data_IF_886978128190
#
_entry.id   IF_886978128190
#
_cell.length_a   1.000
_cell.length_b   1.000
_cell.length_c   1.000
_cell.angle_alpha   90.00
_cell.angle_beta   90.00
_cell.angle_gamma   90.00
#
_symmetry.space_group_name_H-M   'P 1'
#
loop_
_entity.id
_entity.type
_entity.pdbx_description
1 polymer ?
#
# COMPACT_ATOMS: atom_id res chain seq x y z
N UNK A 1 -17.45 0.44 12.28
CA UNK A 1 -16.90 -0.47 13.30
C UNK A 1 -17.68 -1.86 13.08
N UNK A 2 -16.25 -2.81 13.11
CA UNK A 2 -16.72 -4.10 12.98
C UNK A 2 -17.32 -4.78 13.84
N UNK A 3 -18.69 -5.59 13.34
CA UNK A 3 -19.35 -6.22 14.25
C UNK A 3 -18.54 -7.39 15.13
N UNK A 4 -18.08 -7.86 15.30
CA UNK A 4 -17.25 -8.15 16.57
C UNK A 4 -16.69 -7.62 17.34
N UNK A 5 -16.16 -6.13 17.06
CA UNK A 5 -16.00 -5.45 18.12
C UNK A 5 -17.28 -4.83 18.41
N UNK A 6 -18.30 -4.68 18.17
CA UNK A 6 -19.48 -4.05 18.65
C UNK A 6 -19.94 -5.35 19.91
N UNK A 7 -19.99 -6.92 18.99
CA UNK A 7 -19.95 -7.94 19.79
C UNK A 7 -19.74 -7.93 21.45
N UNK A 8 -18.10 -8.10 21.15
CA UNK A 8 -16.78 -7.60 22.13
C UNK A 8 -17.09 -6.59 23.11
N UNK A 9 -17.56 -5.81 22.68
CA UNK A 9 -18.26 -4.77 23.45
C UNK A 9 -19.52 -4.67 24.58
N UNK A 10 -20.54 -5.10 24.12
CA UNK A 10 -21.73 -5.95 24.69
C UNK A 10 -21.62 -6.89 25.83
N UNK A 11 -20.49 -7.78 25.01
CA UNK A 11 -20.33 -9.38 26.03
C UNK A 11 -19.24 -9.10 26.86
N UNK A 12 -18.41 -8.09 27.13
CA UNK A 12 -17.78 -7.54 27.97
C UNK A 12 -18.70 -7.41 29.27
N UNK A 13 -19.14 -5.86 28.78
CA UNK A 13 -19.95 -5.43 29.85
C UNK A 13 -21.42 -6.56 30.67
N UNK A 14 -21.92 -7.24 29.78
CA UNK A 14 -22.29 -8.72 30.19
C UNK A 14 -21.77 -9.16 31.14
N UNK A 15 -20.71 -9.46 30.89
CA UNK A 15 -19.89 -10.42 31.71
C UNK A 15 -19.32 -9.59 32.82
N UNK A 16 -18.88 -8.66 32.84
CA UNK A 16 -18.26 -7.55 33.64
C UNK A 16 -19.90 -7.96 35.31
N UNK A 17 -21.05 -7.04 34.43
CA UNK A 17 -22.41 -7.42 35.39
C UNK A 17 -22.87 -8.52 35.97
N UNK A 18 -22.67 -9.30 35.14
CA UNK A 18 -23.02 -10.76 35.68
C UNK A 18 -22.18 -11.42 37.02
N UNK A 19 -20.73 -11.11 36.61
CA UNK A 19 -19.34 -11.46 37.49
C UNK A 19 -19.98 -10.50 39.16
N UNK A 20 -20.11 -9.11 38.90
CA UNK A 20 -20.71 -8.59 39.93
C UNK A 20 -21.59 -8.88 41.02
N UNK A 21 -22.45 -9.40 40.46
CA UNK A 21 -23.72 -9.70 41.05
C UNK A 21 -23.78 -10.99 41.62
N UNK A 22 -22.63 -12.04 41.01
CA UNK A 22 -22.78 -13.28 41.73
C UNK A 22 -21.05 -13.06 42.84
N UNK A 23 -20.47 -11.87 42.96
CA UNK A 23 -19.73 -11.66 43.43
C UNK A 23 -20.45 -10.95 44.86
N UNK A 24 -21.18 -10.25 44.54
CA UNK A 24 -22.24 -9.61 45.92
C UNK A 24 -22.92 -10.41 46.61
N UNK A 25 -23.53 -11.79 46.01
CA UNK A 25 -24.22 -12.47 46.35
C UNK A 25 -23.41 -13.45 47.26
N UNK A 26 -22.11 -13.64 47.18
CA UNK A 26 -21.56 -14.33 47.63
C UNK A 26 -20.90 -13.82 48.78
N UNK A 27 -20.17 -12.57 48.66
CA UNK A 27 -19.76 -11.72 49.88
C UNK A 27 -20.80 -11.75 51.00
N UNK A 28 -22.33 -10.89 50.58
CA UNK A 28 -23.21 -11.01 51.45
C UNK A 28 -23.60 -12.05 52.18
N UNK A 29 -23.89 -13.38 51.67
CA UNK A 29 -24.01 -14.61 52.16
C UNK A 29 -22.78 -14.46 53.65
N UNK A 30 -21.63 -14.76 52.98
CA UNK A 30 -20.38 -14.73 53.67
C UNK A 30 -20.45 -14.43 55.01
N UNK A 31 -21.03 -12.32 54.57
CA UNK A 31 -20.76 -11.58 56.27
C UNK A 31 -22.28 -11.92 56.47
N UNK A 32 -23.22 -12.16 56.51
CA UNK A 32 -24.27 -12.91 56.91
C UNK A 32 -23.80 -13.96 57.68
N UNK A 33 -22.64 -14.73 57.58
CA UNK A 33 -22.83 -15.86 58.27
C UNK A 33 -22.01 -15.55 59.76
N UNK A 34 -21.12 -14.57 59.29
CA UNK A 34 -19.74 -14.15 60.05
C UNK A 34 -20.57 -13.07 61.31
N UNK A 35 -21.63 -12.75 61.03
CA UNK A 35 -22.20 -11.43 61.72
C UNK A 35 -21.50 -10.39 62.04
N UNK A 36 -21.02 -9.78 60.90
CA UNK A 36 -20.82 -8.42 60.46
C UNK A 36 -21.91 -7.40 60.40
N UNK A 37 -21.41 -6.46 61.00
CA UNK A 37 -22.69 -5.25 61.36
C UNK A 37 -22.53 -4.87 60.54
N UNK A 38 -23.35 -4.32 59.90
CA UNK A 38 -23.88 -3.38 58.39
C UNK A 38 -23.73 -4.70 57.40
N UNK A 39 -24.10 -5.90 57.34
CA UNK A 39 -23.55 -6.64 56.69
C UNK A 39 -23.67 -6.54 54.76
N UNK A 40 -24.95 -5.32 54.53
CA UNK A 40 -25.53 -5.04 53.42
C UNK A 40 -24.74 -4.21 52.74
N UNK A 41 -23.85 -3.26 53.10
CA UNK A 41 -23.28 -1.83 52.98
C UNK A 41 -21.85 -2.39 53.04
N UNK A 42 -21.07 -3.43 53.88
CA UNK A 42 -19.86 -3.78 53.90
C UNK A 42 -19.78 -4.64 52.42
N UNK A 43 -20.72 -5.44 52.33
CA UNK A 43 -20.89 -6.72 51.19
C UNK A 43 -20.96 -5.34 49.97
N UNK A 44 -21.69 -4.52 49.37
CA UNK A 44 -21.72 -3.58 48.94
C UNK A 44 -20.37 -3.05 48.30
N UNK A 45 -19.68 -2.11 49.20
CA UNK A 45 -18.67 -1.89 49.30
C UNK A 45 -17.38 -2.40 48.38
N UNK A 46 -17.37 -3.50 49.18
CA UNK A 46 -16.28 -4.74 48.92
C UNK A 46 -16.71 -5.59 47.61
N UNK A 47 -18.23 -5.29 46.68
CA UNK A 47 -18.38 -5.56 45.19
C UNK A 47 -18.21 -4.41 44.26
N UNK A 48 -18.44 -3.21 44.86
CA UNK A 48 -18.03 -1.50 44.13
C UNK A 48 -16.82 -1.65 44.02
N UNK A 49 -15.77 -1.93 44.83
CA UNK A 49 -14.07 -2.31 44.87
C UNK A 49 -13.79 -3.42 44.10
N UNK A 50 -14.19 -4.66 43.71
CA UNK A 50 -14.76 -5.41 42.90
C UNK A 50 -14.84 -4.92 41.22
N UNK A 51 -16.11 -4.35 41.36
CA UNK A 51 -16.71 -3.87 39.84
C UNK A 51 -15.17 -3.25 39.34
N UNK A 52 -14.89 -2.04 40.03
CA UNK A 52 -13.73 -1.03 40.06
C UNK A 52 -12.51 -1.61 39.13
N UNK A 53 -12.28 -2.86 39.68
CA UNK A 53 -10.59 -3.83 39.10
C UNK A 53 -11.37 -4.48 37.94
N UNK A 54 -12.67 -5.09 38.05
CA UNK A 54 -13.01 -5.51 36.72
C UNK A 54 -13.78 -4.42 35.49
N UNK A 55 -13.71 -3.65 35.88
CA UNK A 55 -14.47 -2.27 34.27
C UNK A 55 -12.86 -1.81 33.97
N UNK A 56 -12.02 -1.94 34.92
CA UNK A 56 -10.60 -1.59 34.41
C UNK A 56 -9.82 -2.59 33.31
N UNK A 57 -10.34 -3.88 33.83
CA UNK A 57 -9.98 -4.75 33.07
C UNK A 57 -10.51 -5.25 31.76
N UNK A 58 -11.56 -4.65 32.20
CA UNK A 58 -12.62 -5.28 31.08
C UNK A 58 -12.38 -3.83 29.99
N UNK A 59 -12.07 -2.47 30.16
CA UNK A 59 -11.64 -1.62 29.27
C UNK A 59 -10.30 -1.64 28.98
N UNK A 60 -9.09 -2.48 29.68
CA UNK A 60 -7.75 -2.56 29.03
C UNK A 60 -8.09 -3.89 28.04
N UNK A 61 -9.02 -4.83 27.77
CA UNK A 61 -9.45 -5.63 27.16
C UNK A 61 -9.78 -5.54 25.85
N UNK A 62 -11.26 -4.27 25.97
CA UNK A 62 -11.74 -3.69 24.65
C UNK A 62 -10.68 -2.49 23.95
N UNK A 63 -9.75 -2.00 24.70
CA UNK A 63 -8.66 -0.90 24.42
C UNK A 63 -7.81 -1.96 23.24
N UNK A 64 -7.36 -3.03 23.81
CA UNK A 64 -6.21 -3.84 23.17
C UNK A 64 -6.79 -4.40 22.00
N UNK A 65 -8.44 -4.73 21.65
CA UNK A 65 -9.00 -5.19 20.40
C UNK A 65 -9.15 -4.11 19.64
N UNK A 66 -9.40 -2.96 20.30
CA UNK A 66 -9.49 -1.46 19.19
C UNK A 66 -8.48 -1.54 18.55
N UNK A 67 -7.12 -1.37 18.93
CA UNK A 67 -6.11 -1.18 18.98
C UNK A 67 -5.23 -2.33 18.03
N UNK A 68 -5.77 -3.57 17.91
CA UNK A 68 -5.39 -4.12 16.95
C UNK A 68 -5.87 -4.22 15.70
N UNK A 69 -7.43 -3.81 16.01
CA UNK A 69 -8.36 -3.18 14.65
C UNK A 69 -7.65 -1.85 14.03
N UNK A 70 -7.67 -1.78 14.39
CA UNK A 70 -6.57 -0.12 14.29
C UNK A 70 -5.70 -0.43 13.53
N UNK A 71 -4.90 -0.58 14.24
CA UNK A 71 -3.58 -1.39 13.25
C UNK A 71 -3.33 -1.87 12.50
N UNK A 72 -4.55 -2.79 12.23
CA UNK A 72 -4.64 -3.82 11.17
C UNK A 72 -5.47 -3.02 9.77
N UNK A 73 -6.00 -2.03 10.52
CA UNK A 73 -6.34 -0.82 9.45
C UNK A 73 -5.57 0.13 8.58
N UNK A 74 -4.20 0.75 9.46
CA UNK A 74 -3.30 1.70 9.42
C UNK A 74 -2.57 0.53 8.70
N UNK A 75 -1.93 -0.42 8.77
CA UNK A 75 -0.99 -1.23 7.85
C UNK A 75 -1.83 -1.31 6.12
N UNK A 76 -3.17 -1.51 6.10
CA UNK A 76 -3.89 -1.75 5.14
C UNK A 76 -3.97 -0.38 4.66
N UNK A 77 -3.90 0.61 5.01
CA UNK A 77 -4.46 1.85 4.87
C UNK A 77 -2.80 2.46 3.89
N UNK A 78 -1.85 2.43 4.54
CA UNK A 78 -0.33 2.94 4.37
C UNK A 78 0.10 1.30 3.08
N UNK A 79 -0.65 0.18 3.03
CA UNK A 79 -0.14 -0.48 1.84
C UNK A 79 -1.18 0.45 0.92
N UNK A 80 -1.94 0.45 0.84
CA UNK A 80 -2.93 0.88 -0.35
C UNK A 80 -2.27 2.38 -0.89
N UNK A 81 -1.76 3.05 -0.05
CA UNK A 81 -1.60 4.59 -0.52
C UNK A 81 0.13 4.41 -0.99
N UNK A 82 0.67 3.11 -0.48
CA UNK A 82 1.61 2.74 -1.44
C UNK A 82 1.71 2.31 -2.93
N UNK A 83 0.77 1.61 -2.86
CA UNK A 83 0.47 0.82 -4.11
C UNK A 83 -0.46 1.66 -5.00
N UNK A 84 -1.27 2.83 -4.85
CA UNK A 84 -1.60 4.31 -5.65
C UNK A 84 -0.81 4.84 -6.10
N UNK A 85 0.25 5.14 -4.98
CA UNK A 85 1.48 5.95 -5.57
C UNK A 85 2.44 5.32 -6.76
N UNK A 86 2.92 3.75 -6.47
CA UNK A 86 3.08 3.17 -7.77
C UNK A 86 2.20 2.91 -9.22
N UNK A 87 1.67 3.14 -8.84
CA UNK A 87 0.31 3.60 -10.04
C UNK A 87 0.33 4.21 -10.36
N UNK A 88 0.28 5.68 -9.87
CA UNK A 88 0.43 7.15 -11.01
C UNK A 88 1.57 7.49 -11.36
N UNK A 89 2.61 7.11 -10.97
CA UNK A 89 3.97 6.98 -11.02
C UNK A 89 4.03 6.16 -12.60
N UNK A 90 2.88 5.26 -12.29
CA UNK A 90 3.26 4.13 -13.90
C UNK A 90 2.55 5.01 -14.96
N UNK A 91 1.71 5.32 -14.37
CA UNK A 91 0.53 6.49 -15.72
C UNK A 91 0.88 7.25 -16.04
N UNK A 92 1.79 7.98 -15.34
CA UNK A 92 2.59 9.42 -15.46
C UNK A 92 3.69 8.26 -16.62
N UNK A 93 4.97 7.49 -16.53
CA UNK A 93 5.17 7.01 -17.07
C UNK A 93 5.08 6.80 -18.59
N UNK A 94 3.69 6.17 -18.42
CA UNK A 94 2.90 5.94 -19.57
C UNK A 94 2.72 7.07 -20.76
N UNK A 95 1.92 8.07 -19.95
CA UNK A 95 1.66 9.38 -20.39
C UNK A 95 2.88 10.14 -21.21
N UNK A 96 4.11 9.77 -20.47
CA UNK A 96 5.57 9.92 -20.93
C UNK A 96 6.14 9.34 -22.51
N UNK A 97 5.36 8.00 -22.37
CA UNK A 97 6.00 7.37 -23.41
C UNK A 97 5.11 7.31 -24.41
N UNK A 98 3.59 7.55 -24.19
CA UNK A 98 2.98 8.23 -25.37
C UNK A 98 2.86 8.94 -26.15
N UNK A 99 3.83 10.41 -25.35
CA UNK A 99 4.03 11.61 -25.75
C UNK A 99 5.50 11.36 -26.49
N UNK A 100 6.34 10.39 -27.13
CA UNK A 100 7.53 10.15 -27.61
C UNK A 100 6.81 9.60 -29.07
N UNK A 101 5.65 9.37 -29.67
CA UNK A 101 4.91 8.64 -30.54
C UNK A 101 4.64 10.21 -31.95
N UNK A 102 4.33 11.23 -31.31
CA UNK A 102 4.22 11.91 -32.11
C UNK A 102 5.89 12.48 -32.59
N UNK A 103 7.08 13.18 -31.83
CA UNK A 103 7.73 13.78 -32.24
C UNK A 103 8.59 12.74 -32.74
N UNK A 104 8.80 11.48 -32.97
CA UNK A 104 9.33 10.19 -33.91
C UNK A 104 8.66 10.32 -35.24
N UNK A 105 7.66 10.57 -35.28
CA UNK A 105 6.84 10.70 -36.73
C UNK A 105 7.07 11.64 -37.11
N UNK A 106 7.63 13.01 -36.63
CA UNK A 106 7.50 14.40 -36.82
C UNK A 106 8.94 14.22 -37.82
N UNK A 107 9.86 13.49 -36.75
CA UNK A 107 11.97 12.97 -36.76
C UNK A 107 11.19 11.89 -38.93
N UNK A 108 10.43 11.31 -38.42
CA UNK A 108 11.02 10.08 -39.70
C UNK A 108 10.51 10.63 -40.66
N UNK A 109 9.15 11.69 -40.88
CA UNK A 109 8.97 12.52 -42.32
C UNK A 109 9.48 13.83 -42.38
N UNK A 110 10.50 13.81 -41.59
CA UNK A 110 11.74 15.52 -42.17
C UNK A 110 10.82 16.17 -41.78
N UNK A 111 9.61 16.61 -41.06
CA UNK A 111 9.37 17.82 -40.33
C UNK A 111 9.76 17.92 -38.90
N UNK A 112 10.93 17.04 -38.55
CA UNK A 112 11.42 17.75 -37.18
C UNK A 112 12.86 17.76 -37.90
N UNK A 113 13.47 18.81 -37.34
CA UNK A 113 15.25 19.10 -37.51
C UNK A 113 16.04 17.77 -36.25
N UNK A 114 17.12 17.26 -36.81
CA UNK A 114 17.68 16.64 -36.43
C UNK A 114 17.79 17.09 -34.92
N UNK A 115 18.11 18.54 -34.41
CA UNK A 115 19.11 19.35 -33.77
C UNK A 115 17.58 19.58 -32.33
N UNK A 116 15.97 19.83 -32.78
CA UNK A 116 14.96 19.39 -32.17
C UNK A 116 14.48 17.78 -31.79
N UNK A 117 14.95 16.94 -32.27
CA UNK A 117 14.26 15.77 -31.97
C UNK A 117 15.28 14.65 -30.80
N UNK A 118 17.08 15.43 -31.12
CA UNK A 118 18.23 15.32 -30.04
C UNK A 118 17.94 15.91 -28.80
N UNK A 119 17.50 16.98 -28.56
CA UNK A 119 16.67 17.76 -27.07
C UNK A 119 15.92 16.98 -27.07
N UNK A 120 14.69 16.87 -27.50
CA UNK A 120 13.79 16.09 -27.06
C UNK A 120 13.61 14.72 -26.70
N UNK A 121 14.91 13.56 -27.25
CA UNK A 121 15.12 12.23 -26.60
C UNK A 121 15.98 12.50 -25.46
N UNK A 122 16.87 13.81 -25.23
CA UNK A 122 17.54 13.75 -23.71
C UNK A 122 16.68 14.14 -22.72
N UNK A 123 15.62 15.34 -23.02
CA UNK A 123 14.55 15.69 -21.79
C UNK A 123 13.63 14.56 -21.83
N UNK A 124 13.58 13.39 -22.89
CA UNK A 124 12.43 11.95 -22.90
C UNK A 124 13.57 11.11 -22.11
N UNK A 125 14.52 10.85 -22.02
CA UNK A 125 15.75 10.00 -21.52
C UNK A 125 15.59 10.14 -20.02
N UNK A 126 15.60 11.75 -19.36
CA UNK A 126 16.11 12.06 -18.06
C UNK A 126 14.64 12.33 -17.26
N UNK A 127 13.60 12.16 -18.01
CA UNK A 127 12.72 11.99 -17.60
C UNK A 127 11.90 10.15 -17.26
N UNK A 128 12.29 9.34 -18.18
CA UNK A 128 12.28 8.08 -18.24
C UNK A 128 13.05 7.43 -16.98
N UNK A 129 14.07 7.84 -16.89
CA UNK A 129 15.34 8.08 -15.72
C UNK A 129 14.88 7.78 -14.22
N UNK A 130 14.40 9.24 -14.26
CA UNK A 130 13.38 9.61 -12.89
C UNK A 130 12.38 8.75 -12.64
N UNK A 131 11.30 8.88 -13.61
CA UNK A 131 10.10 7.83 -13.52
C UNK A 131 10.06 6.39 -13.03
N UNK A 132 11.79 5.62 -13.90
CA UNK A 132 12.01 4.31 -13.40
C UNK A 132 12.30 4.22 -12.68
N UNK A 133 13.28 5.15 -11.62
CA UNK A 133 13.80 5.32 -10.52
C UNK A 133 13.03 5.44 -9.75
N UNK A 134 12.16 6.64 -9.53
CA UNK A 134 10.24 6.43 -8.17
C UNK A 134 9.78 4.81 -8.90
N UNK A 135 9.49 4.76 -9.48
CA UNK A 135 8.71 3.11 -9.49
C UNK A 135 9.50 2.14 -9.09
N UNK A 136 10.74 1.79 -9.29
CA UNK A 136 11.89 1.07 -8.95
C UNK A 136 11.90 1.15 -6.63
N UNK A 137 12.39 2.16 -6.77
CA UNK A 137 12.16 2.66 -5.34
C UNK A 137 10.99 2.47 -4.55
N UNK A 138 10.06 2.92 -5.03
CA UNK A 138 8.45 2.76 -4.54
C UNK A 138 8.00 0.78 -4.39
N UNK A 139 8.27 0.19 -5.09
CA UNK A 139 8.41 -1.38 -5.77
C UNK A 139 9.07 -2.09 -4.51
N UNK A 140 9.94 -1.36 -4.44
CA UNK A 140 11.26 -2.16 -3.10
C UNK A 140 11.06 -1.56 -1.87
N UNK A 141 10.40 -0.44 -1.71
CA UNK A 141 9.36 -0.14 -0.80
C UNK A 141 8.25 -1.13 -0.41
N UNK A 142 7.40 -1.23 -0.96
CA UNK A 142 6.46 -2.41 -1.06
C UNK A 142 6.61 -3.78 -0.97
N UNK A 143 7.97 -4.14 -1.43
CA UNK A 143 8.31 -5.64 -0.83
C UNK A 143 8.85 -5.42 0.13
N UNK A 144 9.44 -4.18 1.09
CA UNK A 144 9.93 -4.17 2.23
C UNK A 144 9.12 -4.63 3.58
N UNK A 145 7.63 -3.60 3.20
CA UNK A 145 6.47 -3.93 4.01
C UNK A 145 5.89 -5.14 4.45
N UNK A 146 6.39 -6.25 4.56
CA UNK A 146 6.41 -7.48 4.70
C UNK A 146 4.90 -8.14 4.07
N UNK A 147 5.00 -7.78 2.72
CA UNK A 147 3.62 -8.12 1.82
C UNK A 147 3.59 -9.75 1.83
N UNK A 148 2.98 -10.36 2.88
CA UNK A 148 2.27 -11.38 2.81
C UNK A 148 1.36 -12.28 1.58
N UNK A 149 1.96 -11.95 0.42
CA UNK A 149 1.01 -12.14 -0.84
C UNK A 149 1.10 -11.27 -2.02
N UNK A 150 2.01 -10.49 -1.94
CA UNK A 150 2.28 -9.31 -3.07
C UNK A 150 3.80 -10.19 -3.72
N UNK A 151 4.19 -10.92 -4.76
CA UNK A 151 5.51 -11.37 -5.34
C UNK A 151 5.79 -10.04 -6.01
N UNK A 152 6.51 -9.00 -5.28
CA UNK A 152 6.84 -7.65 -5.43
C UNK A 152 8.33 -7.66 -6.41
N UNK A 153 8.93 -9.14 -5.34
CA UNK A 153 10.40 -9.11 -6.62
C UNK A 153 10.05 -9.93 -8.29
N UNK A 154 9.24 -10.41 -8.31
CA UNK A 154 8.86 -10.57 -10.06
C UNK A 154 8.77 -9.74 -10.67
N UNK A 155 7.62 -8.78 -10.24
CA UNK A 155 7.38 -7.53 -11.00
C UNK A 155 8.41 -6.69 -10.99
N UNK A 156 9.49 -6.56 -9.74
CA UNK A 156 10.63 -5.45 -9.53
C UNK A 156 11.45 -5.88 -11.02
N UNK A 157 11.66 -7.37 -11.10
CA UNK A 157 12.57 -7.61 -12.01
C UNK A 157 12.23 -7.78 -13.24
N UNK A 158 11.11 -8.16 -13.86
CA UNK A 158 10.39 -7.73 -14.72
C UNK A 158 10.20 -6.79 -15.12
N UNK A 159 10.09 -5.42 -14.17
CA UNK A 159 10.05 -3.54 -14.90
C UNK A 159 11.33 -3.30 -14.77
N UNK A 160 12.16 -4.36 -13.84
CA UNK A 160 13.86 -3.75 -14.22
C UNK A 160 14.11 -3.80 -15.87
N UNK A 161 13.91 -4.87 -16.03
CA UNK A 161 14.20 -5.42 -17.34
C UNK A 161 13.98 -5.13 -18.25
N UNK A 162 12.46 -4.69 -18.46
CA UNK A 162 12.14 -3.52 -19.60
C UNK A 162 12.26 -2.38 -20.00
N UNK A 163 12.51 -1.77 -18.37
CA UNK A 163 13.19 -0.15 -17.77
C UNK A 163 14.22 -0.13 -18.60
N UNK A 164 15.26 -0.99 -18.32
CA UNK A 164 17.15 -1.03 -18.89
C UNK A 164 16.65 -1.36 -20.53
N UNK A 165 16.34 -1.69 -20.90
CA UNK A 165 16.48 -2.07 -22.54
C UNK A 165 15.69 -0.77 -22.98
N UNK A 166 14.59 0.33 -22.81
CA UNK A 166 14.83 1.24 -23.13
C UNK A 166 15.99 2.34 -22.78
N UNK A 167 16.36 2.25 -21.55
CA UNK A 167 16.85 3.34 -21.25
C UNK A 167 18.12 2.87 -21.80
N UNK A 168 18.84 1.99 -22.33
CA UNK A 168 20.09 1.58 -22.49
C UNK A 168 19.72 2.17 -24.18
N UNK A 169 18.55 1.64 -25.06
CA UNK A 169 18.63 2.14 -26.48
C UNK A 169 18.54 3.28 -26.43
N UNK A 170 18.25 4.04 -26.10
CA UNK A 170 17.91 5.54 -26.03
C UNK A 170 19.44 6.38 -25.54
N UNK A 171 19.78 5.94 -24.79
CA UNK A 171 21.36 5.97 -24.50
C UNK A 171 22.31 5.95 -25.54
N UNK A 172 22.23 5.10 -26.58
CA UNK A 172 22.90 4.10 -27.46
C UNK A 172 22.58 5.48 -28.69
N UNK A 173 20.96 5.26 -28.81
CA UNK A 173 20.77 6.47 -30.14
C UNK A 173 21.17 7.81 -29.43
N UNK A 174 21.30 8.14 -28.48
CA UNK A 174 21.87 9.44 -27.98
C UNK A 174 23.07 9.72 -28.47
N UNK A 175 24.41 8.99 -28.35
CA UNK A 175 25.67 8.59 -28.50
C UNK A 175 25.70 8.67 -30.28
N UNK A 176 25.22 8.00 -30.86
CA UNK A 176 24.73 7.86 -32.52
C UNK A 176 24.02 8.96 -32.64
N UNK A 177 23.80 9.78 -32.76
CA UNK A 177 22.73 11.08 -33.00
C UNK A 177 23.25 11.39 -34.26
N UNK A 178 24.34 12.06 -34.26
CA UNK A 178 25.32 12.72 -35.33
C UNK A 178 24.78 11.66 -36.56
N UNK A 179 25.30 10.37 -36.74
CA UNK A 179 24.74 9.05 -37.78
C UNK A 179 23.24 8.87 -37.96
N UNK A 180 22.49 9.05 -37.06
CA UNK A 180 20.76 9.12 -37.18
C UNK A 180 20.35 9.36 -38.35
N UNK A 181 19.99 8.82 -39.17
CA UNK A 181 19.00 8.71 -40.40
C UNK A 181 17.57 8.78 -39.98
N UNK A 182 16.92 10.04 -40.71
CA UNK A 182 15.32 9.62 -40.52
C UNK A 182 14.61 8.51 -40.35
N UNK A 183 14.72 7.45 -41.49
CA UNK A 183 14.36 6.58 -41.22
C UNK A 183 14.64 4.99 -40.75
N UNK A 184 15.73 5.60 -39.75
CA UNK A 184 16.77 4.28 -39.29
C UNK A 184 16.09 2.95 -38.53
N UNK A 185 16.99 2.21 -38.49
CA UNK A 185 16.66 0.92 -37.76
C UNK A 185 16.03 1.07 -36.37
N UNK A 186 17.15 1.88 -36.41
CA UNK A 186 17.26 2.46 -34.62
C UNK A 186 15.67 3.41 -33.99
N UNK A 187 15.47 3.64 -35.00
CA UNK A 187 13.98 4.54 -34.54
C UNK A 187 13.15 3.70 -34.46
N UNK A 188 12.91 2.73 -35.07
CA UNK A 188 11.69 1.78 -35.42
C UNK A 188 11.92 0.61 -34.05
N UNK A 189 13.03 0.15 -34.11
CA UNK A 189 13.64 -0.31 -32.16
C UNK A 189 13.28 0.01 -31.16
N UNK A 190 13.11 1.67 -31.15
CA UNK A 190 12.97 2.55 -29.77
C UNK A 190 11.71 2.10 -29.82
N UNK A 191 10.91 2.40 -31.04
CA UNK A 191 9.48 2.87 -30.97
C UNK A 191 8.71 1.43 -30.61
N UNK A 192 9.22 0.24 -31.03
CA UNK A 192 8.99 -1.02 -30.63
C UNK A 192 9.34 -1.45 -28.92
N UNK A 193 10.42 -1.20 -28.56
CA UNK A 193 10.66 -0.84 -27.13
C UNK A 193 9.26 -0.15 -26.34
N UNK A 194 9.52 1.12 -26.57
CA UNK A 194 8.41 1.69 -26.09
C UNK A 194 7.25 1.24 -26.00
N UNK A 195 6.69 0.54 -26.81
CA UNK A 195 5.18 0.24 -27.21
C UNK A 195 5.60 -1.34 -26.13
N UNK A 196 6.40 -2.05 -26.10
CA UNK A 196 6.38 -3.11 -25.30
C UNK A 196 6.69 -2.99 -23.69
N UNK A 197 7.44 -1.66 -23.50
CA UNK A 197 7.13 -1.19 -22.06
C UNK A 197 5.89 -0.45 -21.59
N UNK A 198 5.06 0.06 -22.39
CA UNK A 198 3.74 0.25 -22.09
C UNK A 198 2.48 -0.69 -21.94
N UNK A 199 3.12 -1.85 -22.99
CA UNK A 199 2.17 -2.74 -22.70
C UNK A 199 2.20 -3.90 -21.28
N UNK A 200 3.46 -3.54 -20.84
CA UNK A 200 4.10 -4.46 -19.85
C UNK A 200 3.68 -3.41 -18.82
N UNK A 201 3.59 -1.85 -18.78
CA UNK A 201 2.85 -0.99 -17.56
C UNK A 201 1.50 -1.51 -17.50
N UNK A 202 0.83 -1.50 -18.39
CA UNK A 202 -0.24 -1.23 -18.10
C UNK A 202 -1.40 -3.15 -17.88
N UNK A 203 -0.70 -3.92 -18.49
CA UNK A 203 -0.98 -5.50 -18.61
C UNK A 203 -0.59 -6.22 -17.21
N UNK A 204 0.78 -5.73 -17.44
CA UNK A 204 1.32 -6.51 -16.15
C UNK A 204 1.46 -5.70 -14.35
N UNK A 205 1.66 -4.79 -14.24
CA UNK A 205 2.28 -3.92 -13.54
C UNK A 205 0.95 -3.06 -13.05
N UNK A 206 0.75 -2.19 -13.37
CA UNK A 206 -0.93 -1.65 -13.31
C UNK A 206 -2.04 -2.60 -12.92
N UNK A 207 -1.92 -3.58 -13.24
CA UNK A 207 -2.84 -4.43 -13.29
C UNK A 207 -2.66 -5.74 -12.43
N UNK A 208 -1.46 -5.78 -12.02
CA UNK A 208 -1.05 -6.65 -10.81
C UNK A 208 -1.57 -5.53 -9.59
N UNK A 209 -0.72 -4.83 -9.40
CA UNK A 209 -0.88 -3.98 -8.10
C UNK A 209 -2.37 -3.73 -8.26
N UNK A 210 -3.35 -3.30 -8.95
CA UNK A 210 -4.70 -3.37 -9.24
C UNK A 210 -5.48 -4.44 -8.49
N UNK A 211 -4.89 -5.76 -8.84
CA UNK A 211 -5.51 -6.81 -8.42
C UNK A 211 -4.78 -6.91 -6.89
N UNK A 212 -3.70 -6.73 -6.31
CA UNK A 212 -3.27 -6.76 -5.40
C UNK A 212 -4.31 -5.77 -4.44
N UNK A 213 -5.14 -4.60 -4.64
CA UNK A 213 -5.54 -4.17 -3.72
C UNK A 213 -7.48 -4.44 -3.97
N UNK A 214 -7.27 -5.31 -4.83
CA UNK A 214 -8.52 -5.84 -4.62
C UNK A 214 -8.92 -7.03 -3.88
N UNK A 215 -7.62 -7.97 -3.14
CA UNK A 215 -7.80 -9.11 -2.70
C UNK A 215 -7.74 -9.03 -1.08
N UNK A 216 -8.04 -7.89 -0.96
CA UNK A 216 -8.02 -7.04 0.84
C UNK A 216 -9.24 -6.43 1.01
#
# INVERSE_FOLDING_TARGET
MNTDIKRTLVDTFGRISYLFVIFFFFIYTLYLHNEVPEALKEALSASLSFLSVLATLGAAYIASKLFNDWKEQEEYNHKKESINKVIEISETLNKLLNSMNLPFAMFAVKNMSKTEFFNFLIRSYSKINEENSNILNNINYLASVKNKGFSSEKIFSDFLSESSKLTDKLEKTLLMMNELEHNSLELMEIKAIVENLKEFINSNLIKTLKLGLRRY
#
